data_IF_613451398363
#
_entry.id   IF_613451398363
#
_cell.length_a   1.000
_cell.length_b   1.000
_cell.length_c   1.000
_cell.angle_alpha   90.00
_cell.angle_beta   90.00
_cell.angle_gamma   90.00
#
_symmetry.space_group_name_H-M   'P 1'
#
loop_
_entity.id
_entity.type
_entity.pdbx_description
1 polymer ?
#
# COMPACT_ATOMS: atom_id res chain seq x y z
N UNK A 1 -13.79 -47.65 -54.15
CA UNK A 1 -12.46 -47.17 -53.28
C UNK A 1 -12.31 -45.98 -52.57
N UNK A 2 -13.24 -45.27 -52.65
CA UNK A 2 -13.38 -43.77 -52.12
C UNK A 2 -13.69 -43.62 -50.86
N UNK A 3 -14.59 -44.86 -50.57
CA UNK A 3 -15.10 -44.35 -49.29
C UNK A 3 -14.01 -44.79 -48.43
N UNK A 4 -12.87 -46.09 -48.39
CA UNK A 4 -12.04 -46.01 -47.73
C UNK A 4 -11.12 -45.33 -47.16
N UNK A 5 -10.66 -44.36 -48.45
CA UNK A 5 -9.59 -43.03 -47.98
C UNK A 5 -10.77 -41.97 -47.37
N UNK A 6 -11.72 -41.48 -47.14
CA UNK A 6 -12.29 -40.86 -46.29
C UNK A 6 -12.05 -40.88 -44.58
N UNK A 7 -12.12 -42.84 -44.07
CA UNK A 7 -12.18 -42.50 -43.03
C UNK A 7 -10.61 -42.74 -41.99
N UNK A 8 -9.81 -42.89 -43.58
CA UNK A 8 -8.56 -42.94 -43.14
C UNK A 8 -7.97 -41.22 -42.71
N UNK A 9 -8.47 -40.21 -43.56
CA UNK A 9 -7.88 -38.88 -43.69
C UNK A 9 -8.94 -38.44 -41.82
N UNK A 10 -9.98 -38.99 -42.00
CA UNK A 10 -10.75 -38.30 -40.90
C UNK A 10 -10.35 -38.88 -39.44
N UNK A 11 -9.56 -39.82 -39.35
CA UNK A 11 -8.71 -40.65 -38.34
C UNK A 11 -7.59 -39.90 -37.76
N UNK A 12 -6.62 -39.24 -38.77
CA UNK A 12 -5.08 -38.39 -38.47
C UNK A 12 -5.57 -37.05 -38.90
N UNK A 13 -6.89 -36.57 -38.23
CA UNK A 13 -7.34 -35.48 -37.82
C UNK A 13 -7.44 -35.22 -36.25
N UNK A 14 -7.20 -35.80 -35.27
CA UNK A 14 -7.49 -35.88 -33.95
C UNK A 14 -5.70 -35.69 -33.44
N UNK A 15 -5.59 -34.28 -34.05
CA UNK A 15 -4.72 -33.19 -33.83
C UNK A 15 -5.12 -33.31 -31.90
N UNK A 16 -3.73 -33.96 -31.20
CA UNK A 16 -3.74 -33.66 -30.07
C UNK A 16 -3.94 -32.51 -30.26
N UNK A 17 -5.14 -31.51 -29.36
CA UNK A 17 -4.63 -30.14 -28.48
C UNK A 17 -3.29 -30.67 -27.92
N UNK A 18 -2.19 -29.76 -27.92
CA UNK A 18 -1.12 -29.52 -26.75
C UNK A 18 -1.67 -29.85 -25.66
N UNK A 19 -1.91 -30.62 -24.73
CA UNK A 19 -1.87 -31.15 -22.90
C UNK A 19 -1.23 -29.51 -22.37
N UNK A 20 -2.01 -28.33 -22.18
CA UNK A 20 -1.68 -27.42 -21.51
C UNK A 20 -0.79 -27.71 -20.32
N UNK A 21 0.29 -27.79 -20.55
CA UNK A 21 1.17 -28.46 -18.84
C UNK A 21 0.16 -27.58 -18.12
N UNK A 22 -0.06 -28.23 -17.03
CA UNK A 22 -0.87 -28.23 -16.09
C UNK A 22 0.39 -28.03 -15.00
N UNK A 23 0.49 -26.59 -14.97
CA UNK A 23 1.85 -26.15 -13.89
C UNK A 23 1.30 -26.57 -12.76
N UNK A 24 2.85 -27.20 -12.41
CA UNK A 24 2.51 -27.83 -10.79
C UNK A 24 2.49 -27.00 -9.81
N UNK A 25 1.71 -25.75 -9.99
CA UNK A 25 2.24 -24.91 -8.89
C UNK A 25 0.93 -24.82 -7.88
N UNK A 26 0.91 -24.29 -6.66
CA UNK A 26 -0.38 -24.39 -5.47
C UNK A 26 -0.98 -23.27 -6.02
N UNK A 27 -0.06 -22.16 -6.19
CA UNK A 27 -0.69 -20.60 -6.39
C UNK A 27 0.07 -19.87 -6.98
N UNK A 28 -0.92 -18.86 -7.00
CA UNK A 28 0.14 -17.99 -7.83
C UNK A 28 0.28 -16.19 -7.39
N UNK A 29 0.93 -15.71 -7.73
CA UNK A 29 0.88 -14.41 -6.70
C UNK A 29 -0.12 -13.15 -7.24
N UNK A 30 -0.68 -12.58 -6.60
CA UNK A 30 -1.84 -11.95 -6.78
C UNK A 30 -1.22 -10.48 -7.96
N UNK A 31 -0.45 -10.23 -7.05
CA UNK A 31 0.26 -8.81 -7.18
C UNK A 31 1.52 -9.19 -7.32
N UNK A 32 2.68 -7.89 -7.79
CA UNK A 32 4.42 -8.24 -7.39
C UNK A 32 4.55 -8.48 -6.28
N UNK A 33 5.63 -9.49 -5.53
CA UNK A 33 5.52 -10.15 -4.60
C UNK A 33 6.55 -10.23 -3.44
N UNK A 34 7.21 -9.46 -2.74
CA UNK A 34 8.46 -10.09 -1.96
C UNK A 34 8.37 -10.94 -1.53
N UNK A 35 9.53 -12.01 -1.92
CA UNK A 35 9.85 -13.36 -1.41
C UNK A 35 10.74 -13.06 -0.49
N UNK A 36 10.84 -13.77 0.93
CA UNK A 36 11.73 -13.47 1.82
C UNK A 36 12.82 -14.61 2.47
N UNK A 37 13.36 -14.21 3.51
CA UNK A 37 14.06 -15.05 4.21
C UNK A 37 13.09 -15.97 5.15
N UNK A 38 12.11 -15.12 5.47
CA UNK A 38 11.59 -16.02 6.75
C UNK A 38 10.01 -15.36 7.00
N UNK A 39 9.01 -16.04 7.36
CA UNK A 39 7.89 -15.80 7.56
C UNK A 39 7.29 -14.05 8.54
N UNK A 40 8.15 -13.44 7.58
CA UNK A 40 7.50 -12.09 8.33
C UNK A 40 7.88 -10.75 7.56
N UNK A 41 7.66 -9.94 8.01
CA UNK A 41 8.29 -8.75 7.10
C UNK A 41 9.36 -8.15 7.48
N UNK A 42 9.75 -8.50 8.88
CA UNK A 42 11.21 -8.28 9.62
C UNK A 42 12.24 -9.09 8.77
N UNK A 43 12.21 -10.34 7.93
CA UNK A 43 13.11 -10.68 7.36
C UNK A 43 12.90 -10.20 5.90
N UNK A 44 14.74 -10.60 5.38
CA UNK A 44 15.30 -9.87 4.64
C UNK A 44 14.62 -10.29 3.42
N UNK A 45 14.11 -9.45 2.30
CA UNK A 45 13.80 -9.49 0.56
C UNK A 45 15.12 -10.20 -0.17
N UNK A 46 14.28 -11.61 -0.74
CA UNK A 46 15.73 -12.19 -1.51
C UNK A 46 15.49 -11.86 -2.67
N UNK A 47 13.92 -11.81 -3.35
CA UNK A 47 13.55 -10.88 -4.23
C UNK A 47 12.38 -10.69 -4.35
N UNK A 48 11.63 -9.26 -5.47
CA UNK A 48 10.52 -9.20 -5.57
C UNK A 48 9.71 -9.84 -7.07
N UNK A 49 8.88 -11.04 -6.47
CA UNK A 49 8.45 -11.83 -7.31
C UNK A 49 7.45 -10.78 -8.34
N UNK A 50 7.23 -10.97 -9.99
CA UNK A 50 6.22 -10.65 -10.54
C UNK A 50 4.63 -11.14 -10.10
N UNK A 51 3.70 -10.32 -10.99
CA UNK A 51 2.34 -10.69 -10.30
C UNK A 51 2.41 -11.94 -11.40
N UNK A 52 1.21 -12.83 -11.15
CA UNK A 52 0.59 -14.03 -12.39
C UNK A 52 2.06 -15.24 -11.32
N UNK A 53 3.52 -15.06 -10.79
CA UNK A 53 4.14 -15.74 -10.82
C UNK A 53 3.91 -17.43 -10.07
N UNK A 54 4.00 -18.62 -10.50
CA UNK A 54 3.63 -19.67 -9.91
C UNK A 54 4.71 -20.34 -8.62
N UNK A 55 4.09 -20.79 -7.30
CA UNK A 55 4.45 -20.91 -6.59
C UNK A 55 4.11 -22.33 -6.22
N UNK A 56 4.86 -23.22 -5.81
CA UNK A 56 4.76 -24.96 -4.93
C UNK A 56 5.23 -24.64 -3.63
N UNK A 57 4.43 -25.01 -2.55
CA UNK A 57 4.67 -24.31 -1.50
C UNK A 57 4.62 -25.64 -0.39
N UNK A 58 5.53 -25.89 0.05
CA UNK A 58 6.10 -26.59 1.46
C UNK A 58 5.58 -26.68 2.98
N UNK A 59 5.53 -25.30 3.14
CA UNK A 59 4.94 -24.88 4.67
C UNK A 59 4.08 -23.70 5.07
N UNK A 60 4.11 -23.84 6.52
CA UNK A 60 3.23 -22.49 6.43
C UNK A 60 3.56 -21.91 7.61
N UNK A 61 4.07 -20.83 8.12
CA UNK A 61 3.72 -20.50 9.68
C UNK A 61 2.40 -20.62 10.57
N UNK A 62 2.55 -20.17 11.93
CA UNK A 62 1.43 -20.64 12.65
C UNK A 62 -0.09 -20.44 12.74
N UNK A 63 -0.01 -19.48 12.16
CA UNK A 63 -1.07 -18.67 11.73
C UNK A 63 -1.58 -18.64 10.42
N UNK A 64 -0.95 -18.78 9.56
CA UNK A 64 -1.20 -19.23 7.93
C UNK A 64 -1.22 -17.86 7.38
N UNK A 65 -0.43 -17.12 7.77
CA UNK A 65 -0.40 -15.79 6.81
C UNK A 65 0.48 -15.59 6.41
N UNK A 66 1.85 -17.08 6.47
CA UNK A 66 3.23 -16.83 5.14
C UNK A 66 3.30 -18.55 5.22
N UNK A 67 3.52 -18.55 3.99
CA UNK A 67 3.78 -19.65 3.21
C UNK A 67 5.36 -19.93 2.47
N UNK A 68 5.95 -20.93 3.02
CA UNK A 68 7.12 -20.90 2.50
C UNK A 68 7.03 -22.15 1.17
N UNK A 69 7.35 -21.79 -0.10
CA UNK A 69 7.61 -22.48 -0.90
C UNK A 69 8.78 -21.94 -1.87
N UNK A 70 9.14 -22.84 -3.27
CA UNK A 70 9.61 -22.48 -4.06
C UNK A 70 9.48 -22.33 -5.88
N UNK A 71 9.95 -21.56 -6.66
CA UNK A 71 9.30 -21.59 -7.80
C UNK A 71 9.51 -23.14 -8.21
N UNK A 72 8.99 -23.18 -9.92
CA UNK A 72 8.67 -24.08 -10.40
C UNK A 72 9.65 -24.68 -10.65
N UNK A 73 10.93 -24.50 -11.36
CA UNK A 73 12.03 -24.80 -11.34
C UNK A 73 13.10 -25.00 -10.06
N UNK A 74 12.65 -24.80 -8.89
CA UNK A 74 13.21 -25.18 -7.66
C UNK A 74 14.29 -23.91 -7.18
N UNK A 75 14.33 -23.19 -8.39
CA UNK A 75 15.81 -22.18 -8.00
C UNK A 75 15.57 -21.00 -6.90
N UNK A 76 13.95 -20.51 -6.51
CA UNK A 76 13.68 -19.85 -6.08
C UNK A 76 13.01 -20.38 -4.96
N UNK A 77 13.67 -20.11 -3.57
CA UNK A 77 12.70 -20.80 -2.62
C UNK A 77 12.57 -19.48 -1.34
N UNK A 78 11.75 -19.85 -0.80
CA UNK A 78 11.48 -18.55 0.52
C UNK A 78 9.86 -18.45 0.87
N UNK A 79 10.01 -17.45 1.66
CA UNK A 79 8.57 -17.38 2.12
C UNK A 79 7.75 -16.04 1.49
N UNK A 80 6.28 -16.57 1.31
CA UNK A 80 5.56 -15.27 0.62
C UNK A 80 4.55 -15.01 1.76
N UNK A 81 3.80 -14.11 1.79
CA UNK A 81 2.29 -13.55 2.23
C UNK A 81 1.49 -14.26 1.82
N UNK A 82 0.87 -15.31 2.15
CA UNK A 82 -0.18 -15.93 1.99
C UNK A 82 -1.65 -15.25 1.27
N UNK A 83 -1.94 -14.21 1.86
CA UNK A 83 -2.84 -13.30 1.09
C UNK A 83 -3.10 -13.07 0.24
N UNK A 84 -1.43 -12.82 -0.41
CA UNK A 84 -1.34 -12.50 -1.89
C UNK A 84 -1.09 -13.73 -3.01
N UNK A 85 -1.74 -14.64 -2.57
CA UNK A 85 -1.54 -15.79 -3.32
C UNK A 85 -2.92 -16.56 -3.86
N UNK A 86 -3.37 -16.69 -5.17
CA UNK A 86 -4.46 -16.97 -5.70
C UNK A 86 -4.37 -18.72 -5.33
N UNK A 87 -5.14 -19.52 -4.55
CA UNK A 87 -4.81 -20.70 -4.90
C UNK A 87 -5.15 -21.69 -5.87
N UNK A 88 -4.48 -22.46 -6.45
CA UNK A 88 -5.47 -23.55 -7.60
C UNK A 88 -6.02 -24.31 -6.67
N UNK A 89 -7.43 -24.41 -7.12
CA UNK A 89 -8.53 -24.96 -6.72
C UNK A 89 -8.07 -26.82 -6.26
N UNK A 90 -8.72 -26.85 -4.85
CA UNK A 90 -8.05 -28.03 -3.90
C UNK A 90 -7.23 -27.66 -3.46
N UNK A 91 -6.37 -26.75 -3.65
CA UNK A 91 -5.35 -26.64 -2.73
C UNK A 91 -5.56 -25.62 -1.40
N UNK A 92 -5.15 -26.06 0.01
CA UNK A 92 -5.45 -25.59 1.16
C UNK A 92 -4.28 -25.17 1.78
N UNK A 93 -3.94 -24.08 2.60
CA UNK A 93 -2.90 -23.96 2.85
C UNK A 93 -2.43 -24.65 4.49
N UNK A 94 -3.97 -24.36 5.08
CA UNK A 94 -4.33 -25.12 6.37
C UNK A 94 -3.30 -26.54 6.42
N UNK A 95 -3.84 -27.24 5.37
CA UNK A 95 -2.81 -28.38 5.67
C UNK A 95 -1.37 -28.77 5.26
N UNK A 96 -0.81 -27.71 5.27
CA UNK A 96 0.78 -27.72 4.72
C UNK A 96 1.44 -27.41 6.55
N UNK A 97 2.82 -28.69 6.74
CA UNK A 97 3.07 -28.50 7.79
C UNK A 97 3.70 -26.96 7.85
N UNK A 98 3.56 -27.10 9.82
CA UNK A 98 4.16 -25.51 10.05
C UNK A 98 5.62 -25.36 10.40
N UNK A 99 6.45 -24.33 10.04
CA UNK A 99 7.62 -23.74 10.07
C UNK A 99 7.67 -22.68 10.75
N UNK A 100 9.23 -22.48 10.90
CA UNK A 100 9.32 -21.26 11.21
C UNK A 100 11.01 -20.98 10.56
N UNK A 101 11.46 -21.80 9.80
CA UNK A 101 12.88 -21.97 8.83
C UNK A 101 13.04 -20.70 8.20
N UNK A 102 14.41 -20.40 8.78
CA UNK A 102 14.52 -19.16 7.66
C UNK A 102 15.98 -19.62 6.94
N UNK A 103 15.46 -19.00 5.94
CA UNK A 103 16.41 -19.49 4.35
C UNK A 103 17.74 -18.52 4.89
N UNK A 104 18.90 -19.53 4.45
CA UNK A 104 19.90 -18.64 4.51
C UNK A 104 20.31 -18.04 3.08
N UNK A 105 20.69 -16.78 2.79
CA UNK A 105 21.33 -16.22 1.33
C UNK A 105 22.43 -16.44 1.19
N UNK A 106 22.88 -17.35 0.15
CA UNK A 106 24.73 -17.32 0.02
C UNK A 106 25.15 -15.84 -0.02
N UNK A 107 25.02 -14.96 0.67
CA UNK A 107 25.70 -13.72 1.00
C UNK A 107 26.56 -13.24 2.51
N UNK A 108 27.56 -14.00 3.23
CA UNK A 108 28.15 -13.18 3.52
C UNK A 108 29.29 -12.38 2.84
N UNK A 109 28.41 -11.33 2.39
CA UNK A 109 29.05 -10.03 1.78
C UNK A 109 28.51 -9.24 3.11
N UNK A 110 29.56 -8.25 4.09
CA UNK A 110 29.28 -7.54 4.92
C UNK A 110 27.98 -6.45 4.06
N UNK A 111 26.85 -6.36 4.32
CA UNK A 111 25.65 -5.77 3.76
C UNK A 111 26.28 -4.28 4.38
N UNK A 112 26.06 -3.14 3.45
CA UNK A 112 26.45 -1.52 3.79
C UNK A 112 25.44 -1.70 5.08
N UNK A 113 26.26 -0.67 6.15
CA UNK A 113 25.86 -1.02 7.32
C UNK A 113 24.80 0.01 7.04
N UNK A 114 23.12 -0.51 7.11
CA UNK A 114 22.15 0.29 7.78
C UNK A 114 21.79 0.17 9.21
N UNK A 115 22.21 1.44 9.42
CA UNK A 115 22.53 1.97 10.74
C UNK A 115 21.69 1.34 11.64
N UNK A 116 22.25 0.59 12.66
CA UNK A 116 22.27 -0.30 14.17
C UNK A 116 20.80 -0.35 13.94
N UNK A 117 20.43 -1.61 14.36
CA UNK A 117 19.11 -1.86 14.96
C UNK A 117 18.87 -0.74 16.29
N UNK A 118 17.58 0.07 15.66
CA UNK A 118 17.21 0.95 16.62
C UNK A 118 17.22 0.12 17.84
N UNK A 119 17.69 0.53 18.93
CA UNK A 119 17.52 0.29 20.28
C UNK A 119 16.02 -0.08 20.68
N UNK A 120 15.70 -0.95 21.65
CA UNK A 120 14.62 -1.84 21.72
C UNK A 120 13.76 -0.67 22.10
N UNK A 121 13.56 0.87 21.58
CA UNK A 121 12.49 1.59 21.94
C UNK A 121 10.90 0.78 21.79
N UNK A 122 10.03 1.21 22.50
CA UNK A 122 8.56 0.62 21.99
C UNK A 122 8.40 1.56 20.55
N UNK A 123 7.23 1.27 20.16
CA UNK A 123 6.87 1.54 18.93
C UNK A 123 6.31 2.90 18.93
N UNK A 124 5.96 3.34 20.20
CA UNK A 124 5.60 4.81 20.90
C UNK A 124 6.77 5.60 20.54
N UNK A 125 8.00 4.69 21.21
CA UNK A 125 9.08 6.11 21.30
C UNK A 125 9.81 6.42 19.65
N UNK A 126 9.74 4.91 18.95
CA UNK A 126 10.16 4.95 17.51
C UNK A 126 9.22 6.59 16.95
N UNK A 127 8.10 6.37 16.91
CA UNK A 127 7.18 7.30 16.20
C UNK A 127 7.21 8.51 16.66
N UNK A 128 7.53 8.96 18.56
CA UNK A 128 7.78 10.25 18.53
C UNK A 128 9.26 10.87 18.28
N UNK A 129 10.24 9.97 18.27
CA UNK A 129 11.58 10.33 17.99
C UNK A 129 11.32 10.93 16.36
N UNK A 130 10.43 10.47 15.56
CA UNK A 130 10.24 11.21 14.48
C UNK A 130 9.84 12.62 14.33
N UNK A 131 10.72 13.52 13.44
CA UNK A 131 9.75 15.35 13.18
C UNK A 131 8.51 15.11 12.69
N UNK A 132 7.94 15.99 13.20
CA UNK A 132 6.37 15.78 12.57
C UNK A 132 6.63 16.28 10.79
N UNK A 133 7.17 16.57 10.63
CA UNK A 133 7.77 17.11 9.25
C UNK A 133 9.17 16.45 8.97
N UNK A 134 9.48 15.67 8.56
CA UNK A 134 10.80 14.94 8.61
C UNK A 134 11.46 15.99 7.16
N UNK A 135 12.14 15.70 7.36
CA UNK A 135 13.48 16.42 5.93
C UNK A 135 13.03 16.12 4.71
N UNK A 136 12.55 16.68 3.37
CA UNK A 136 12.13 16.25 2.31
C UNK A 136 13.44 16.69 1.44
N UNK A 137 13.58 15.16 0.77
CA UNK A 137 14.86 15.31 -0.34
C UNK A 137 14.77 15.78 -1.59
N UNK A 138 15.26 16.02 -2.72
CA UNK A 138 15.27 16.59 -3.77
C UNK A 138 13.79 15.61 -4.86
N UNK A 139 14.28 14.04 -4.48
CA UNK A 139 13.56 12.76 -5.25
C UNK A 139 12.38 13.05 -5.51
N UNK A 140 11.27 13.84 -4.47
CA UNK A 140 10.23 14.32 -4.33
C UNK A 140 9.44 15.43 -5.62
N UNK A 141 10.82 16.12 -6.01
CA UNK A 141 10.39 17.13 -7.38
C UNK A 141 10.56 16.31 -8.67
N UNK A 142 11.46 15.54 -8.39
CA UNK A 142 12.09 14.61 -9.42
C UNK A 142 11.29 13.38 -9.30
N UNK A 143 9.87 13.33 -8.97
CA UNK A 143 8.91 12.05 -9.28
C UNK A 143 7.86 12.83 -10.09
N UNK A 144 7.19 14.45 -9.98
CA UNK A 144 6.86 14.92 -10.29
C UNK A 144 7.25 16.17 -12.26
N UNK A 145 8.47 16.32 -12.18
CA UNK A 145 9.46 16.68 -13.19
C UNK A 145 8.94 15.91 -14.35
N UNK A 146 8.38 16.49 -15.17
CA UNK A 146 8.26 15.63 -17.36
C UNK A 146 7.26 15.04 -17.04
N UNK A 147 6.17 14.81 -15.93
CA UNK A 147 4.97 14.42 -15.89
C UNK A 147 3.87 14.84 -16.75
N UNK A 148 3.67 16.18 -16.80
CA UNK A 148 2.51 16.77 -17.59
C UNK A 148 1.77 16.86 -16.46
N UNK A 149 1.91 16.97 -14.84
CA UNK A 149 0.59 17.22 -14.03
C UNK A 149 0.45 18.70 -13.89
N UNK A 150 -0.75 19.13 -13.25
CA UNK A 150 -1.12 20.41 -12.72
C UNK A 150 -0.30 20.77 -11.75
N UNK A 151 0.39 21.68 -12.10
CA UNK A 151 1.77 22.16 -10.75
C UNK A 151 1.15 22.64 -9.56
N UNK A 152 -0.64 23.01 -9.68
CA UNK A 152 -1.48 23.97 -8.97
C UNK A 152 -2.35 22.65 -8.27
N UNK A 153 -2.39 21.57 -8.79
CA UNK A 153 -3.50 20.98 -7.93
C UNK A 153 -2.80 19.87 -6.80
N UNK A 154 -3.40 19.79 -6.06
CA UNK A 154 -3.64 18.67 -4.98
C UNK A 154 -5.14 18.09 -5.08
N UNK A 155 -4.61 16.86 -4.28
CA UNK A 155 -5.77 15.72 -3.92
C UNK A 155 -5.63 15.53 -2.73
N UNK A 156 -6.46 14.62 -2.26
CA UNK A 156 -6.93 13.63 -0.80
C UNK A 156 -7.49 12.49 -1.15
N UNK A 157 -6.78 11.73 -1.05
CA UNK A 157 -6.90 10.25 -0.59
C UNK A 157 -6.62 9.66 0.56
N UNK A 158 -7.61 8.70 1.14
CA UNK A 158 -8.42 8.67 2.43
C UNK A 158 -9.51 7.89 2.87
N UNK A 159 -9.35 8.08 4.12
CA UNK A 159 -11.45 8.04 4.76
C UNK A 159 -11.72 9.24 5.33
N UNK A 160 -12.80 9.33 6.21
CA UNK A 160 -13.60 9.91 6.43
C UNK A 160 -12.67 11.63 6.57
N UNK A 161 -11.70 10.85 7.48
CA UNK A 161 -10.67 11.99 7.93
C UNK A 161 -10.09 12.80 6.79
N UNK A 162 -9.71 12.02 5.62
CA UNK A 162 -9.64 12.95 4.65
C UNK A 162 -10.64 13.93 3.61
N UNK A 163 -11.91 13.12 3.63
CA UNK A 163 -12.97 13.64 2.90
C UNK A 163 -13.49 15.33 3.72
N UNK A 164 -13.28 14.62 5.23
CA UNK A 164 -13.86 15.73 5.78
C UNK A 164 -13.42 17.49 5.28
N UNK A 165 -14.59 18.22 5.56
CA UNK A 165 -14.15 19.46 5.31
C UNK A 165 -12.88 20.50 6.00
N UNK A 166 -12.92 20.01 7.18
CA UNK A 166 -11.93 20.72 7.99
C UNK A 166 -10.62 19.91 7.57
N UNK A 167 -10.01 19.11 6.77
CA UNK A 167 -9.14 18.31 6.74
C UNK A 167 -8.37 19.48 5.60
N UNK A 168 -8.58 20.30 5.01
CA UNK A 168 -7.72 21.20 4.20
C UNK A 168 -9.08 21.78 3.20
N UNK A 169 -10.16 22.36 3.81
CA UNK A 169 -11.35 22.93 3.37
C UNK A 169 -10.80 24.43 3.51
N UNK A 170 -10.85 24.38 4.66
CA UNK A 170 -10.70 25.85 5.41
C UNK A 170 -9.43 26.69 4.27
N UNK A 171 -8.58 26.44 4.03
CA UNK A 171 -7.81 27.09 3.05
C UNK A 171 -8.65 27.44 1.69
N UNK A 172 -9.23 26.97 1.34
CA UNK A 172 -10.24 27.55 0.04
C UNK A 172 -10.66 28.20 0.24
N UNK A 173 -11.34 28.61 1.79
CA UNK A 173 -12.77 30.04 2.21
C UNK A 173 -11.78 31.36 2.19
N UNK A 174 -10.33 30.81 2.86
CA UNK A 174 -9.80 31.93 3.82
C UNK A 174 -10.02 31.82 5.19
N UNK A 175 -11.22 31.13 5.33
CA UNK A 175 -11.28 30.88 6.85
C UNK A 175 -10.46 29.74 7.91
N UNK A 176 -9.30 30.68 7.98
CA UNK A 176 -7.63 29.63 8.66
C UNK A 176 -7.13 30.74 9.24
N UNK A 177 -6.40 31.06 10.46
CA UNK A 177 -4.73 31.38 10.87
C UNK A 177 -4.19 30.73 10.93
N UNK A 178 -2.91 31.30 10.09
CA UNK A 178 -1.72 30.27 10.36
C UNK A 178 -0.18 30.83 11.45
N UNK A 179 -0.98 31.77 12.28
CA UNK A 179 -0.06 32.24 13.02
C UNK A 179 1.07 32.36 12.64
N UNK A 180 1.81 31.56 13.69
CA UNK A 180 3.48 31.58 13.51
C UNK A 180 3.85 30.84 11.78
N UNK A 181 3.16 30.29 11.62
CA UNK A 181 3.64 30.10 10.10
C UNK A 181 3.04 30.58 8.91
N UNK A 182 2.76 32.19 9.39
CA UNK A 182 2.23 32.77 7.72
C UNK A 182 3.24 32.80 7.24
N UNK A 183 4.17 32.31 7.05
CA UNK A 183 5.31 31.73 6.14
C UNK A 183 5.07 31.33 4.70
N UNK A 184 3.93 30.50 4.96
CA UNK A 184 3.20 29.10 4.01
C UNK A 184 2.03 30.01 3.55
N UNK A 185 2.03 31.16 3.75
CA UNK A 185 0.73 31.61 2.34
C UNK A 185 0.78 31.60 1.14
N UNK A 186 2.37 31.77 0.39
CA UNK A 186 2.19 31.67 -1.02
C UNK A 186 1.98 30.32 -1.25
N UNK A 187 2.35 29.36 -0.37
CA UNK A 187 1.75 27.88 -0.86
C UNK A 187 0.06 27.97 -0.96
N UNK A 188 -0.46 28.24 0.24
CA UNK A 188 -1.75 28.09 0.19
C UNK A 188 -2.23 28.99 -0.99
N UNK A 189 -1.87 30.07 -1.35
CA UNK A 189 -1.68 30.81 -2.65
C UNK A 189 -1.66 30.04 -3.68
N UNK A 190 -0.73 29.54 -3.72
CA UNK A 190 -0.60 28.47 -4.99
C UNK A 190 -1.27 27.41 -5.32
N UNK A 191 -1.73 26.91 -3.92
CA UNK A 191 -2.56 25.65 -4.53
C UNK A 191 -4.23 26.04 -4.29
N UNK A 192 -4.55 27.45 -4.11
CA UNK A 192 -5.94 27.96 -3.41
C UNK A 192 -6.50 27.23 -5.24
N UNK A 193 -7.76 27.28 -4.61
CA UNK A 193 -9.11 26.00 -5.17
C UNK A 193 -8.98 24.98 -5.77
N UNK A 194 -7.93 24.28 -5.36
CA UNK A 194 -6.98 22.96 -5.05
C UNK A 194 -8.37 22.06 -3.76
N UNK A 195 -7.57 23.04 -2.90
CA UNK A 195 -8.23 22.12 -1.24
C UNK A 195 -9.77 22.01 -1.03
N UNK A 196 -10.34 22.44 -1.73
CA UNK A 196 -12.14 22.67 -1.50
C UNK A 196 -12.57 21.40 -3.02
N UNK A 197 -11.92 21.04 -3.32
CA UNK A 197 -12.40 19.97 -4.25
C UNK A 197 -12.80 18.57 -3.49
N UNK A 198 -13.98 18.24 -4.14
CA UNK A 198 -14.28 16.44 -3.31
C UNK A 198 -13.30 16.04 -4.33
N UNK A 199 -12.92 14.43 -3.82
CA UNK A 199 -11.56 13.67 -4.16
C UNK A 199 -12.89 12.63 -4.29
N UNK A 200 -13.01 11.52 -5.02
CA UNK A 200 -13.51 10.63 -4.94
C UNK A 200 -12.49 9.51 -4.56
N UNK A 201 -11.49 9.69 -3.97
CA UNK A 201 -10.28 9.21 -3.43
C UNK A 201 -10.44 9.44 -1.59
N UNK A 202 -11.35 10.40 -1.38
CA UNK A 202 -11.04 10.05 -0.15
C UNK A 202 -12.51 10.31 0.56
N UNK A 203 -13.13 9.22 0.78
CA UNK A 203 -14.76 8.59 1.31
C UNK A 203 -14.69 8.43 2.69
N UNK A 204 -15.68 9.07 3.50
CA UNK A 204 -16.48 8.08 4.66
C UNK A 204 -16.22 6.68 4.34
N UNK A 205 -15.59 5.75 5.16
CA UNK A 205 -15.66 4.51 5.67
C UNK A 205 -15.24 3.51 4.52
N UNK A 206 -14.19 4.50 3.70
CA UNK A 206 -13.08 3.60 2.74
C UNK A 206 -11.99 3.20 3.82
N UNK A 207 -11.38 2.15 3.39
CA UNK A 207 -10.18 1.33 3.54
C UNK A 207 -9.18 1.65 2.61
N UNK A 208 -8.39 1.13 3.13
CA UNK A 208 -7.06 1.61 1.65
C UNK A 208 -6.85 0.68 0.53
N UNK A 209 -7.99 -0.39 0.64
CA UNK A 209 -7.87 -1.34 -0.38
C UNK A 209 -9.18 -0.83 -1.69
N UNK A 210 -10.30 0.27 -0.68
CA UNK A 210 -11.53 0.55 -1.86
C UNK A 210 -10.49 1.34 -3.03
N UNK A 211 -9.85 2.19 -3.19
CA UNK A 211 -9.52 3.25 -3.84
C UNK A 211 -8.37 2.45 -4.90
N UNK A 212 -7.96 1.11 -4.67
CA UNK A 212 -7.32 0.27 -5.55
C UNK A 212 -8.82 -0.91 -6.26
N UNK A 213 -9.79 -0.92 -5.97
CA UNK A 213 -10.62 -1.85 -6.35
C UNK A 213 -11.69 -0.96 -7.15
N UNK A 214 -11.90 -1.40 -8.35
CA UNK A 214 -12.72 -1.03 -9.53
C UNK A 214 -14.44 -0.87 -8.96
N UNK A 215 -14.68 -1.35 -7.68
CA UNK A 215 -15.94 -1.93 -7.23
C UNK A 215 -16.84 -0.55 -6.37
N UNK A 216 -15.67 0.57 -6.03
CA UNK A 216 -15.74 0.85 -5.51
C UNK A 216 -15.73 2.66 -6.11
N UNK A 217 -14.93 2.70 -7.42
CA UNK A 217 -15.13 3.83 -8.35
C UNK A 217 -16.69 4.22 -8.70
N UNK A 218 -16.90 5.68 -8.70
CA UNK A 218 -18.03 6.55 -9.62
C UNK A 218 -18.12 6.15 -10.79
N UNK A 219 -19.21 5.12 -11.32
CA UNK A 219 -19.16 5.07 -12.60
C UNK A 219 -20.16 6.27 -13.64
N UNK A 220 -20.22 7.30 -12.46
CA UNK A 220 -20.82 8.50 -13.51
C UNK A 220 -19.26 9.57 -13.66
N UNK A 221 -18.00 9.15 -12.78
CA UNK A 221 -17.07 10.10 -13.19
C UNK A 221 -15.85 9.17 -13.51
N UNK A 222 -15.71 7.76 -13.67
CA UNK A 222 -14.86 6.86 -14.20
C UNK A 222 -15.05 6.18 -15.16
N UNK A 223 -14.36 5.89 -15.94
CA UNK A 223 -13.90 4.49 -16.70
C UNK A 223 -14.26 2.87 -16.34
N UNK A 224 -14.99 2.17 -17.40
CA UNK A 224 -15.46 1.27 -16.88
C UNK A 224 -14.26 0.17 -16.44
N UNK A 225 -13.93 -0.29 -15.28
CA UNK A 225 -13.23 -0.88 -14.85
C UNK A 225 -11.98 -0.06 -13.84
N UNK A 226 -11.98 0.93 -14.38
CA UNK A 226 -11.20 2.15 -13.26
C UNK A 226 -11.28 2.39 -11.83
N UNK A 227 -10.28 2.01 -11.77
CA UNK A 227 -10.26 2.02 -9.63
C UNK A 227 -10.73 3.66 -9.35
N UNK A 228 -10.98 3.81 -8.18
CA UNK A 228 -11.14 5.26 -8.05
C UNK A 228 -9.80 5.86 -8.18
N UNK A 229 -8.49 5.85 -7.48
CA UNK A 229 -7.14 6.31 -7.67
C UNK A 229 -7.13 6.32 -8.99
N UNK A 230 -6.86 5.46 -9.83
CA UNK A 230 -6.77 5.57 -11.30
C UNK A 230 -7.90 6.53 -11.97
N UNK A 231 -8.95 6.95 -11.66
CA UNK A 231 -10.01 7.51 -12.18
C UNK A 231 -9.24 9.20 -11.31
N UNK A 232 -8.96 9.19 -10.14
CA UNK A 232 -8.96 10.36 -9.91
C UNK A 232 -7.58 11.31 -10.37
N UNK A 233 -6.46 10.72 -10.75
CA UNK A 233 -4.69 10.95 -11.24
C UNK A 233 -5.39 10.96 -12.38
N UNK A 234 -5.99 10.26 -13.42
CA UNK A 234 -6.58 10.66 -14.35
C UNK A 234 -7.18 12.12 -14.90
N UNK A 235 -7.92 12.69 -13.89
CA UNK A 235 -9.15 13.43 -14.18
C UNK A 235 -8.60 14.95 -13.24
N UNK A 236 -7.70 14.90 -12.52
CA UNK A 236 -7.32 16.06 -11.48
C UNK A 236 -5.69 16.00 -12.17
N UNK A 237 -4.97 15.21 -13.00
CA UNK A 237 -3.55 15.33 -13.01
C UNK A 237 -2.62 16.24 -12.03
N UNK A 238 -3.12 15.74 -10.72
CA UNK A 238 -2.14 16.35 -9.57
C UNK A 238 -1.10 16.22 -9.41
N UNK A 239 -0.07 17.70 -8.74
CA UNK A 239 1.44 17.74 -8.66
C UNK A 239 1.19 16.76 -7.00
N UNK A 240 0.74 17.02 -6.07
CA UNK A 240 0.51 16.37 -4.82
C UNK A 240 -0.78 15.10 -4.40
N UNK A 241 -0.40 14.37 -3.72
CA UNK A 241 -1.68 13.66 -3.34
C UNK A 241 -1.06 13.58 -1.50
N UNK A 242 -2.10 14.01 -0.43
CA UNK A 242 -2.44 13.74 0.30
C UNK A 242 -2.74 12.57 1.05
N UNK A 243 -2.00 11.72 1.53
CA UNK A 243 -2.62 10.40 1.79
C UNK A 243 -2.66 9.96 3.63
N UNK A 244 -4.04 9.42 4.00
CA UNK A 244 -4.18 9.54 5.42
C UNK A 244 -5.33 8.06 4.95
N UNK A 245 -4.69 6.78 5.73
CA UNK A 245 -5.27 5.67 6.19
C UNK A 245 -5.24 5.26 7.08
N UNK A 246 -6.17 4.69 8.24
CA UNK A 246 -5.61 3.63 9.33
C UNK A 246 -6.67 3.30 9.99
N UNK A 247 -7.49 4.40 10.35
CA UNK A 247 -8.30 4.43 11.44
C UNK A 247 -9.93 3.08 10.98
N UNK A 248 -10.32 3.05 9.65
CA UNK A 248 -10.77 2.24 8.69
C UNK A 248 -10.07 0.79 8.29
N UNK A 249 -8.92 0.89 8.56
CA UNK A 249 -8.32 -0.44 7.92
C UNK A 249 -8.34 -1.57 9.39
N UNK A 250 -7.59 -1.21 10.61
CA UNK A 250 -7.18 -1.55 11.30
C UNK A 250 -8.41 -2.43 11.94
N UNK A 251 -9.85 -2.55 11.69
CA UNK A 251 -11.17 -3.08 11.85
C UNK A 251 -10.74 -4.58 10.88
N UNK A 252 -10.12 -4.23 9.81
CA UNK A 252 -9.94 -5.22 8.47
C UNK A 252 -9.45 -5.59 7.81
N UNK A 253 -7.69 -5.29 8.31
CA UNK A 253 -6.61 -5.57 8.22
C UNK A 253 -5.59 -5.87 9.05
N UNK A 254 -4.76 -6.84 8.71
CA UNK A 254 -3.42 -6.81 9.26
C UNK A 254 -2.35 -6.25 8.86
N UNK A 255 -1.10 -5.95 9.40
CA UNK A 255 -0.34 -4.73 9.38
C UNK A 255 0.44 -5.37 7.56
N UNK A 256 0.25 -6.51 7.26
CA UNK A 256 0.79 -7.00 6.03
C UNK A 256 0.09 -6.50 4.77
N UNK A 257 -1.51 -6.60 4.99
CA UNK A 257 -2.42 -6.34 4.02
C UNK A 257 -1.85 -4.88 4.06
N UNK A 258 -2.28 -4.07 5.37
CA UNK A 258 -2.19 -2.83 4.83
C UNK A 258 -0.75 -1.81 4.42
N UNK A 259 0.03 -2.83 4.58
CA UNK A 259 1.41 -2.49 3.79
C UNK A 259 1.53 -2.94 2.66
N UNK A 260 1.33 -3.50 2.22
CA UNK A 260 1.01 -4.54 0.89
C UNK A 260 0.28 -3.07 0.01
N UNK A 261 -0.58 -2.63 0.64
CA UNK A 261 -2.18 -2.12 -0.10
C UNK A 261 -1.94 -0.53 -0.42
N UNK A 262 -1.04 -0.01 0.94
CA UNK A 262 -0.13 1.42 1.17
C UNK A 262 1.07 1.58 -0.12
N UNK A 263 1.87 -0.02 -0.35
CA UNK A 263 3.09 0.32 -1.25
C UNK A 263 2.12 -0.17 -2.62
N UNK A 264 1.24 0.04 -2.88
CA UNK A 264 0.69 -0.27 -4.26
C UNK A 264 0.19 1.21 -4.53
N UNK A 265 -0.77 1.99 -3.64
CA UNK A 265 -1.20 3.28 -3.56
C UNK A 265 0.25 4.18 -3.95
N UNK A 266 0.93 3.71 -3.44
CA UNK A 266 2.24 4.93 -3.47
C UNK A 266 2.87 4.82 -5.01
N UNK A 267 3.17 3.58 -5.10
CA UNK A 267 3.68 2.92 -6.30
C UNK A 267 2.94 3.84 -7.63
N UNK A 268 1.67 3.17 -7.85
CA UNK A 268 0.92 3.67 -8.67
C UNK A 268 0.57 5.25 -8.96
N UNK A 269 1.22 6.03 -7.87
CA UNK A 269 0.92 8.01 -7.94
C UNK A 269 2.13 8.40 -8.60
N UNK A 270 3.23 7.66 -7.74
CA UNK A 270 4.62 7.69 -8.16
C UNK A 270 4.74 8.11 -9.85
N UNK A 271 4.47 6.63 -10.46
CA UNK A 271 4.13 6.13 -11.56
C UNK A 271 3.20 7.20 -12.41
N UNK A 272 2.38 7.76 -11.80
CA UNK A 272 1.25 9.08 -12.58
C UNK A 272 2.07 10.29 -12.36
N UNK A 273 3.68 9.94 -11.99
CA UNK A 273 4.34 11.40 -11.75
C UNK A 273 3.73 12.75 -10.28
N UNK A 274 2.91 11.81 -9.62
CA UNK A 274 2.07 12.72 -8.62
C UNK A 274 3.05 12.41 -7.23
N UNK A 275 3.73 13.52 -7.05
CA UNK A 275 4.33 13.20 -5.35
C UNK A 275 3.63 12.73 -4.15
N UNK A 276 3.56 11.65 -4.30
CA UNK A 276 2.52 11.22 -2.16
C UNK A 276 3.21 12.04 -1.21
N UNK A 277 2.00 12.34 -0.10
CA UNK A 277 2.53 13.05 0.93
C UNK A 277 2.04 12.20 1.85
N UNK A 278 2.23 11.12 2.57
CA UNK A 278 1.74 9.98 3.06
C UNK A 278 2.16 10.70 4.88
N UNK A 279 0.57 10.64 5.60
CA UNK A 279 0.17 11.35 6.73
C UNK A 279 -0.09 9.64 7.73
N UNK A 280 0.88 9.74 9.05
CA UNK A 280 0.15 8.88 9.81
C UNK A 280 -1.12 9.53 10.50
N UNK A 281 -1.58 8.71 11.18
CA UNK A 281 -3.26 8.90 11.71
C UNK A 281 -2.86 8.58 13.17
N UNK A 282 -3.67 9.47 13.72
CA UNK A 282 -3.41 9.87 15.50
C UNK A 282 -4.94 9.10 16.01
N UNK A 283 -4.18 8.62 17.44
CA UNK A 283 -5.08 8.61 18.66
C UNK A 283 -4.20 8.33 19.92
N UNK A 284 -4.61 7.97 21.16
CA UNK A 284 -4.12 8.85 22.17
C UNK A 284 -3.86 7.21 22.47
N UNK A 285 -2.74 6.75 23.31
CA UNK A 285 -2.50 5.86 23.98
C UNK A 285 -3.32 4.97 24.37
N UNK A 286 -4.63 5.22 25.15
CA UNK A 286 -5.22 4.57 26.09
C UNK A 286 -6.43 4.14 24.70
N UNK A 287 -6.40 4.40 23.15
CA UNK A 287 -7.16 4.46 22.26
C UNK A 287 -7.61 3.28 22.19
N UNK A 288 -8.52 2.95 20.48
CA UNK A 288 -9.20 2.11 20.09
C UNK A 288 -7.81 1.57 19.77
N UNK A 289 -7.10 2.01 19.00
CA UNK A 289 -6.13 1.45 17.79
C UNK A 289 -4.83 0.14 18.21
N UNK A 290 -4.80 0.37 19.92
CA UNK A 290 -3.60 -0.57 20.43
C UNK A 290 -2.39 -0.19 19.41
N UNK A 291 -1.83 -1.82 19.67
CA UNK A 291 -0.44 -1.85 19.43
C UNK A 291 -0.67 -1.96 17.74
N UNK A 292 -2.00 -2.55 17.04
CA UNK A 292 -1.92 -2.85 15.65
C UNK A 292 -1.93 -0.60 14.85
N UNK A 293 -2.55 0.05 15.68
CA UNK A 293 -2.23 1.43 14.93
C UNK A 293 -1.00 2.14 15.05
N UNK A 294 -0.05 1.59 16.30
CA UNK A 294 1.21 1.63 16.08
C UNK A 294 1.76 1.12 15.26
N UNK A 295 1.61 -0.32 15.36
CA UNK A 295 2.24 -0.53 13.52
C UNK A 295 2.20 -0.32 12.19
N UNK A 296 0.76 0.03 12.10
CA UNK A 296 0.27 0.47 10.57
C UNK A 296 0.60 2.23 10.54
N UNK A 297 1.35 3.12 11.73
CA UNK A 297 2.20 4.22 11.51
C UNK A 297 3.51 3.98 11.41
N UNK A 298 4.15 2.89 11.82
CA UNK A 298 5.62 2.48 11.55
C UNK A 298 5.71 2.07 9.97
N UNK A 299 4.64 0.92 9.86
CA UNK A 299 4.87 0.97 8.00
C UNK A 299 4.29 2.08 6.88
N UNK A 300 3.49 3.04 7.34
CA UNK A 300 3.53 4.80 6.70
C UNK A 300 4.42 4.81 7.06
N UNK A 301 5.82 5.39 8.01
CA UNK A 301 6.48 6.03 8.06
C UNK A 301 7.80 5.06 7.22
N UNK A 302 7.76 4.20 7.22
CA UNK A 302 9.20 3.24 6.55
C UNK A 302 8.94 2.92 5.36
N UNK A 303 7.34 3.06 4.81
CA UNK A 303 7.05 3.31 3.08
C UNK A 303 7.53 5.04 2.57
N UNK A 304 7.33 5.66 3.75
CA UNK A 304 7.77 7.13 3.15
C UNK A 304 9.11 7.21 3.22
N UNK A 305 9.96 6.61 4.41
CA UNK A 305 11.40 6.52 3.76
C UNK A 305 12.24 5.65 3.24
N UNK A 306 11.40 4.70 2.80
CA UNK A 306 12.15 3.82 1.51
C UNK A 306 11.73 4.04 0.12
N UNK A 307 10.78 5.07 0.21
CA UNK A 307 10.47 5.64 -1.71
C UNK A 307 10.89 7.01 -1.19
N UNK A 308 11.55 7.31 -0.33
CA UNK A 308 12.05 9.10 -0.56
C UNK A 308 11.16 9.67 -0.41
N UNK A 309 10.09 9.90 -0.18
CA UNK A 309 9.10 10.50 -0.26
C UNK A 309 8.28 11.24 1.14
N UNK A 310 7.82 12.43 1.19
CA UNK A 310 7.13 13.54 1.98
C UNK A 310 6.37 12.79 3.11
N UNK A 311 6.54 13.11 3.66
CA UNK A 311 5.93 12.50 5.19
C UNK A 311 5.12 13.60 6.37
N UNK A 312 4.26 13.35 7.01
CA UNK A 312 3.67 13.68 7.99
C UNK A 312 3.38 13.49 9.36
N UNK A 313 4.48 13.42 10.44
CA UNK A 313 3.87 12.50 11.32
C UNK A 313 2.79 13.11 12.42
N UNK A 314 1.56 13.15 11.61
CA UNK A 314 0.24 13.92 12.27
C UNK A 314 0.15 13.10 13.56
N UNK A 315 0.49 12.16 13.73
CA UNK A 315 0.56 11.68 15.26
C UNK A 315 1.08 11.86 16.45
N UNK A 316 2.40 12.05 15.64
CA UNK A 316 3.28 12.78 17.09
C UNK A 316 2.41 14.59 17.33
N UNK A 317 2.20 14.83 16.05
CA UNK A 317 1.37 16.37 16.55
C UNK A 317 0.60 16.24 17.02
N UNK A 318 -0.70 15.44 17.40
CA UNK A 318 -1.55 15.26 18.15
C UNK A 318 -1.91 14.78 19.31
N UNK A 319 -0.18 14.35 19.79
CA UNK A 319 0.03 13.68 21.01
C UNK A 319 -0.44 14.36 22.31
N UNK A 320 0.22 15.83 22.16
CA UNK A 320 0.09 16.90 23.13
C UNK A 320 -1.27 17.99 22.86
N UNK A 321 -2.06 17.47 22.38
CA UNK A 321 -3.35 17.96 22.09
C UNK A 321 -4.26 16.85 22.96
N UNK A 322 -5.41 17.50 23.39
CA UNK A 322 -6.71 17.36 24.04
C UNK A 322 -6.96 16.01 23.51
N UNK A 323 -7.03 14.71 24.34
CA UNK A 323 -7.58 13.92 23.38
C UNK A 323 -7.39 13.32 21.73
N UNK A 324 -5.91 13.51 22.27
CA UNK A 324 -5.14 13.55 20.73
C UNK A 324 -5.55 13.59 19.61
N UNK A 325 -6.46 15.09 19.80
CA UNK A 325 -7.18 15.58 18.60
C UNK A 325 -8.75 15.12 18.34
N UNK A 326 -9.14 14.33 19.11
CA UNK A 326 -10.18 13.14 18.17
C UNK A 326 -11.12 13.27 19.15
N UNK A 327 -12.54 13.84 18.49
CA UNK A 327 -14.03 13.95 18.78
C UNK A 327 -14.64 12.99 19.22
N UNK A 328 -14.14 11.61 18.42
CA UNK A 328 -15.18 10.45 18.80
C UNK A 328 -13.81 9.57 18.31
N UNK A 329 -14.43 7.87 18.33
CA UNK A 329 -13.22 7.39 18.80
C UNK A 329 -12.28 7.07 17.30
N UNK A 330 -12.81 7.64 16.33
CA UNK A 330 -11.89 7.68 14.66
C UNK A 330 -12.04 8.79 13.88
N UNK A 331 -12.65 9.80 14.36
CA UNK A 331 -12.94 11.22 13.73
C UNK A 331 -12.32 12.17 14.83
N UNK A 332 -11.71 13.20 13.48
CA UNK A 332 -10.67 14.37 14.48
C UNK A 332 -11.83 15.55 15.17
N UNK A 333 -11.36 15.78 15.96
CA UNK A 333 -12.02 17.65 16.36
C UNK A 333 -12.00 18.21 15.24
N UNK A 334 -13.13 18.95 15.05
CA UNK A 334 -13.64 20.28 14.79
C UNK A 334 -12.51 21.16 15.05
N UNK A 335 -11.95 22.06 14.29
CA UNK A 335 -11.12 23.60 14.88
C UNK A 335 -12.33 24.09 15.98
N UNK A 336 -11.27 24.17 16.80
CA UNK A 336 -11.96 25.06 17.98
C UNK A 336 -11.92 26.89 17.44
#
# INVERSE_FOLDING_TARGET
MIRKLFLIVMLLLSMSLPARAQSGADGWTLYPLNLRTGPGMNYAVIIQLPSSTGRIFEARNADVTWLLGHSEDGALRGWVNALYIRYREGFAAVNLPVSEETIATAADVPAPQTDAPVSSGSAFDVLMSIPVVPAISGHARDIFQGSGNDPRTIIRIGDCNSEGWEFLGPFNTGDYDLGEYGYLQPTVDYFGGSFGVKNITAHGGFNIFAVTDPTWANTGQCQPNETPLACELRRHRPAVAVMMFGPNDTSHLTAAQFEASLRQVVAATIANGTIPVLTTFTWCESGSYGDLGLQFNLITVNVARENDIPLINFWRAAQGLPNCRLSAANHLSKPL
#
